data_IF_849795998994
#
_entry.id   IF_849795998994
#
_cell.length_a   1.000
_cell.length_b   1.000
_cell.length_c   1.000
_cell.angle_alpha   90.00
_cell.angle_beta   90.00
_cell.angle_gamma   90.00
#
_symmetry.space_group_name_H-M   'P 1'
#
loop_
_entity.id
_entity.type
_entity.pdbx_description
1 polymer ?
#
# COMPACT_ATOMS: atom_id res chain seq x y z
N UNK A 1 10.43 -10.52 33.63
CA UNK A 1 10.77 -11.31 34.83
C UNK A 1 11.57 -11.54 36.05
N UNK A 2 11.37 -11.00 37.07
CA UNK A 2 12.81 -11.48 37.78
C UNK A 2 13.32 -12.23 38.40
N UNK A 3 14.22 -12.85 38.02
CA UNK A 3 15.04 -14.64 38.05
C UNK A 3 15.57 -15.14 39.47
N UNK A 4 16.63 -13.58 39.71
CA UNK A 4 17.06 -13.72 41.33
C UNK A 4 17.76 -12.29 41.54
N UNK A 5 18.07 -12.29 42.67
CA UNK A 5 18.44 -11.12 43.58
C UNK A 5 19.51 -11.35 44.39
N UNK A 6 20.45 -10.81 44.45
CA UNK A 6 21.33 -10.60 45.47
C UNK A 6 21.86 -9.70 45.74
N UNK A 7 22.20 -9.81 47.50
CA UNK A 7 22.72 -8.87 47.93
C UNK A 7 23.56 -8.75 48.96
N UNK A 8 24.88 -7.88 48.19
CA UNK A 8 26.11 -7.58 48.78
C UNK A 8 27.00 -6.18 49.16
N UNK A 9 27.88 -5.66 48.79
CA UNK A 9 28.24 -4.49 48.61
C UNK A 9 27.18 -3.92 47.58
N UNK A 10 26.72 -4.66 47.01
CA UNK A 10 26.06 -4.26 45.49
C UNK A 10 24.46 -4.78 45.54
N UNK A 11 23.24 -3.88 45.73
CA UNK A 11 22.46 -4.84 44.94
C UNK A 11 22.19 -5.72 43.52
N UNK A 12 22.09 -6.62 43.08
CA UNK A 12 22.20 -7.12 41.46
C UNK A 12 21.31 -7.77 40.96
N UNK A 13 20.58 -7.49 39.83
CA UNK A 13 19.07 -7.75 39.79
C UNK A 13 19.53 -8.75 38.48
N UNK A 14 18.83 -9.53 38.25
CA UNK A 14 18.87 -10.21 36.75
C UNK A 14 17.46 -10.93 36.27
N UNK A 15 17.16 -10.88 35.57
CA UNK A 15 15.31 -11.49 35.08
C UNK A 15 15.73 -11.47 33.07
N UNK A 16 14.23 -11.91 32.97
CA UNK A 16 14.27 -12.05 31.24
C UNK A 16 13.44 -10.44 30.49
N UNK A 17 13.65 -9.83 30.29
CA UNK A 17 12.91 -8.78 29.16
C UNK A 17 11.91 -10.13 27.78
N UNK A 18 10.83 -10.20 27.78
CA UNK A 18 10.06 -10.61 26.56
C UNK A 18 10.03 -9.64 25.85
N UNK A 19 10.09 -9.66 24.49
CA UNK A 19 9.54 -9.23 23.45
C UNK A 19 8.70 -8.97 22.63
N UNK A 20 7.94 -10.38 23.08
CA UNK A 20 7.06 -10.55 21.92
C UNK A 20 5.60 -10.71 22.24
N UNK A 21 5.24 -9.81 23.73
CA UNK A 21 4.53 -9.66 24.63
C UNK A 21 3.24 -8.59 23.64
N UNK A 22 4.08 -7.50 23.42
CA UNK A 22 2.99 -6.16 22.87
C UNK A 22 4.30 -5.31 21.99
N UNK A 23 3.34 -4.52 20.96
CA UNK A 23 4.43 -3.35 20.05
C UNK A 23 5.35 -2.31 21.24
N UNK A 24 5.57 -2.44 22.77
CA UNK A 24 5.85 -2.22 23.74
C UNK A 24 7.05 -2.57 24.07
N UNK A 25 6.84 -3.81 24.20
CA UNK A 25 7.89 -4.61 24.55
C UNK A 25 9.12 -4.49 23.36
N UNK A 26 8.77 -5.02 22.29
CA UNK A 26 9.06 -4.92 20.88
C UNK A 26 9.85 -3.45 20.92
N UNK A 27 9.76 -2.43 21.08
CA UNK A 27 10.29 -1.47 20.69
C UNK A 27 11.05 -1.07 22.10
N UNK A 28 11.20 -1.69 23.23
CA UNK A 28 11.97 -1.50 24.33
C UNK A 28 13.17 -2.51 24.50
N UNK A 29 12.90 -3.51 23.88
CA UNK A 29 13.67 -4.43 23.51
C UNK A 29 14.89 -3.98 22.26
N UNK A 30 14.62 -3.17 21.09
CA UNK A 30 15.15 -2.88 20.26
C UNK A 30 15.98 -1.85 20.58
N UNK A 31 15.26 -0.73 21.72
CA UNK A 31 15.94 0.24 22.33
C UNK A 31 17.29 -0.09 22.90
N UNK A 32 17.05 -1.52 23.35
CA UNK A 32 18.36 -2.51 24.34
C UNK A 32 19.02 -2.75 23.33
N UNK A 33 18.70 -3.08 22.84
CA UNK A 33 19.71 -3.42 21.23
C UNK A 33 20.96 -2.77 20.88
N UNK A 34 20.41 -1.27 20.44
CA UNK A 34 20.87 -0.39 20.05
C UNK A 34 21.67 0.70 21.07
N UNK A 35 21.34 0.11 22.21
CA UNK A 35 23.08 0.21 23.05
C UNK A 35 22.05 1.59 24.24
N UNK A 36 20.80 1.60 24.42
CA UNK A 36 20.48 2.63 25.47
C UNK A 36 20.96 2.52 26.22
N UNK A 37 21.37 3.56 27.51
CA UNK A 37 21.71 3.17 28.97
C UNK A 37 20.64 3.35 29.65
N UNK A 38 20.30 2.27 30.02
CA UNK A 38 19.41 1.85 31.03
C UNK A 38 19.47 2.27 32.32
N UNK A 39 18.90 2.46 32.89
CA UNK A 39 19.01 2.46 34.30
C UNK A 39 17.98 1.47 35.64
N UNK A 40 18.67 1.36 36.84
CA UNK A 40 17.04 0.54 37.62
C UNK A 40 16.84 1.36 38.33
N UNK A 41 15.77 1.56 39.00
CA UNK A 41 15.27 2.29 40.06
C UNK A 41 14.94 1.27 41.34
N UNK A 42 15.03 1.74 42.57
CA UNK A 42 13.93 0.73 43.68
C UNK A 42 13.12 1.46 44.55
N UNK A 43 12.31 0.56 45.10
CA UNK A 43 11.19 1.23 45.80
C UNK A 43 11.32 0.84 47.17
N UNK A 44 12.29 1.48 48.16
CA UNK A 44 13.15 0.85 49.47
C UNK A 44 11.79 1.69 50.67
N UNK A 45 11.74 0.64 51.06
CA UNK A 45 10.73 0.55 52.35
C UNK A 45 11.03 0.57 53.57
N UNK A 46 12.16 1.66 54.15
CA UNK A 46 12.70 1.89 55.39
C UNK A 46 11.97 1.33 56.56
N UNK A 47 12.49 0.49 57.17
CA UNK A 47 12.13 -0.33 58.59
C UNK A 47 12.46 0.86 59.74
N UNK A 48 13.50 1.86 59.52
CA UNK A 48 13.63 2.75 60.55
C UNK A 48 14.90 3.47 60.14
N UNK A 49 14.38 4.88 60.09
CA UNK A 49 15.33 5.87 59.76
C UNK A 49 16.14 6.55 60.44
N UNK A 50 17.48 6.88 60.74
CA UNK A 50 18.34 7.43 61.37
C UNK A 50 19.02 8.71 60.66
N UNK A 51 18.57 9.71 61.36
CA UNK A 51 18.98 11.06 60.59
C UNK A 51 20.68 11.52 61.44
N UNK A 52 21.93 11.24 60.48
CA UNK A 52 22.87 11.98 60.68
C UNK A 52 23.15 13.35 60.73
N UNK A 53 23.17 14.30 62.24
CA UNK A 53 23.44 15.78 61.91
C UNK A 53 24.82 15.78 61.03
N UNK A 54 25.17 16.89 61.06
CA UNK A 54 26.22 18.15 60.35
C UNK A 54 27.09 17.86 61.35
N UNK A 55 28.21 17.41 61.04
CA UNK A 55 29.76 16.99 61.97
C UNK A 55 29.51 15.64 62.61
N UNK A 56 28.52 14.71 62.86
CA UNK A 56 28.89 13.21 63.15
C UNK A 56 28.95 12.43 61.64
N UNK A 57 28.95 11.43 62.18
CA UNK A 57 30.15 9.97 61.41
C UNK A 57 28.95 8.97 61.45
N UNK A 58 28.72 8.15 60.46
CA UNK A 58 27.49 6.56 60.44
C UNK A 58 28.68 5.79 60.21
N UNK A 59 28.53 4.68 60.36
CA UNK A 59 29.27 3.41 59.62
C UNK A 59 27.40 2.72 58.44
N UNK A 60 28.18 2.97 57.53
CA UNK A 60 27.11 2.10 56.41
C UNK A 60 27.79 1.28 55.64
N UNK A 61 27.69 -0.17 55.61
CA UNK A 61 27.86 -1.18 55.04
C UNK A 61 30.03 -1.29 54.64
N UNK A 62 30.22 -0.92 56.13
CA UNK A 62 31.88 -0.60 56.32
C UNK A 62 32.25 0.16 55.71
N UNK A 63 32.12 1.44 55.46
CA UNK A 63 31.94 2.76 55.20
C UNK A 63 31.38 4.09 56.06
N UNK A 64 32.68 4.60 56.36
CA UNK A 64 32.41 5.71 57.44
C UNK A 64 31.81 7.13 56.38
N UNK A 65 30.78 7.41 56.61
CA UNK A 65 30.11 8.38 56.10
C UNK A 65 29.59 9.63 56.77
N UNK A 66 29.95 10.66 56.57
CA UNK A 66 29.45 11.99 57.43
C UNK A 66 28.22 13.09 57.21
N UNK A 67 27.55 13.41 57.45
CA UNK A 67 26.74 13.87 57.46
C UNK A 67 26.54 15.42 56.99
N UNK A 68 25.70 16.27 56.70
CA UNK A 68 24.22 15.75 56.74
C UNK A 68 23.55 14.73 56.13
N UNK A 69 22.88 13.56 56.52
CA UNK A 69 22.65 12.35 55.62
C UNK A 69 21.39 11.59 56.10
N UNK A 70 20.51 11.06 55.56
CA UNK A 70 19.41 9.97 56.37
C UNK A 70 19.96 8.35 55.91
N UNK A 71 20.08 7.78 57.00
CA UNK A 71 20.28 6.12 56.78
C UNK A 71 19.37 5.71 57.28
N UNK A 72 19.07 4.72 56.11
CA UNK A 72 17.71 3.49 56.03
C UNK A 72 18.05 2.45 56.51
N UNK A 73 17.90 1.94 57.74
CA UNK A 73 17.98 0.57 58.77
C UNK A 73 17.00 -0.36 58.25
N UNK A 74 17.37 -2.30 58.07
CA UNK A 74 16.02 -2.79 58.01
C UNK A 74 15.32 -2.54 57.17
N UNK A 75 16.12 -2.09 55.91
CA UNK A 75 15.03 -1.94 54.65
C UNK A 75 14.63 -3.11 54.18
N UNK A 76 13.53 -2.90 53.18
CA UNK A 76 12.71 -4.48 52.59
C UNK A 76 12.65 -3.02 51.25
N UNK A 77 13.38 -3.85 50.32
CA UNK A 77 12.75 -3.88 48.17
C UNK A 77 11.64 -4.35 48.55
N UNK A 78 10.54 -3.56 48.06
CA UNK A 78 9.05 -3.88 47.50
C UNK A 78 9.19 -4.46 45.83
N UNK A 79 9.95 -3.26 45.04
CA UNK A 79 10.14 -3.26 43.79
C UNK A 79 11.13 -2.53 43.30
N UNK A 80 11.41 -3.01 42.16
CA UNK A 80 12.77 -2.81 41.01
C UNK A 80 12.04 -2.35 39.75
N UNK A 81 12.22 -1.26 38.87
CA UNK A 81 11.86 -0.59 37.98
C UNK A 81 13.05 -1.01 36.81
N UNK A 82 12.85 -0.74 35.55
CA UNK A 82 14.01 -0.76 34.43
C UNK A 82 13.25 0.80 33.69
N UNK A 83 14.40 1.56 33.84
CA UNK A 83 14.21 2.79 33.57
C UNK A 83 14.87 3.59 32.47
N UNK A 84 14.60 4.32 31.97
CA UNK A 84 15.29 5.21 31.30
C UNK A 84 15.94 6.37 31.77
N UNK A 85 15.87 6.95 32.87
CA UNK A 85 16.27 7.42 34.03
C UNK A 85 15.61 6.88 35.57
N UNK A 86 16.66 6.25 36.59
CA UNK A 86 16.67 6.57 37.96
C UNK A 86 16.90 7.64 38.58
N UNK A 87 16.61 6.78 39.89
CA UNK A 87 16.11 8.39 41.09
C UNK A 87 18.02 8.71 41.51
N UNK A 88 18.30 7.43 41.25
CA UNK A 88 19.89 7.09 41.36
C UNK A 88 20.79 7.05 40.54
N UNK A 89 21.60 7.92 40.27
CA UNK A 89 22.37 8.21 38.83
C UNK A 89 23.92 7.21 38.48
N UNK A 90 24.05 6.57 39.86
CA UNK A 90 25.12 5.37 39.91
C UNK A 90 24.54 3.94 39.27
N UNK A 91 23.18 3.96 39.01
CA UNK A 91 22.64 2.50 38.88
C UNK A 91 22.52 2.05 37.22
N UNK A 92 22.61 1.61 36.87
CA UNK A 92 22.71 0.70 35.72
C UNK A 92 22.09 -0.47 35.40
N UNK A 93 21.30 -0.95 34.15
CA UNK A 93 20.90 -1.97 33.63
C UNK A 93 21.05 -2.39 32.21
N UNK A 94 21.31 -3.72 31.91
CA UNK A 94 22.01 -3.75 30.46
C UNK A 94 21.27 -5.08 30.63
N UNK A 95 20.54 -5.22 29.12
CA UNK A 95 19.77 -6.15 28.79
C UNK A 95 20.57 -6.82 27.98
N UNK A 96 21.04 -8.41 27.78
CA UNK A 96 21.88 -9.19 26.96
C UNK A 96 20.90 -10.21 26.31
N UNK A 97 21.19 -10.63 25.42
CA UNK A 97 20.94 -11.73 24.48
C UNK A 97 21.66 -13.42 24.72
N UNK A 98 21.25 -14.35 24.97
CA UNK A 98 21.60 -15.54 25.38
C UNK A 98 22.36 -16.35 23.96
N UNK A 99 23.67 -16.08 24.29
CA UNK A 99 24.45 -16.45 22.51
C UNK A 99 25.58 -15.09 22.63
N UNK A 100 25.38 -14.09 23.12
CA UNK A 100 27.16 -13.36 22.79
C UNK A 100 27.60 -13.84 23.98
N UNK A 101 28.64 -14.33 24.56
CA UNK A 101 29.82 -14.23 25.36
C UNK A 101 30.54 -12.99 25.27
N UNK A 102 30.54 -12.03 26.23
CA UNK A 102 31.54 -10.90 25.94
C UNK A 102 31.50 -10.65 27.99
N UNK A 103 32.70 -11.43 27.85
CA UNK A 103 33.46 -11.00 29.54
C UNK A 103 33.14 -9.78 30.24
N UNK A 104 32.23 -9.50 31.15
CA UNK A 104 31.65 -8.17 31.84
C UNK A 104 32.38 -7.97 32.95
N UNK A 105 33.55 -6.98 32.09
CA UNK A 105 33.89 -5.95 33.10
C UNK A 105 32.83 -5.08 33.44
N UNK A 106 32.94 -5.00 34.65
CA UNK A 106 31.70 -4.51 34.82
C UNK A 106 32.45 -2.71 35.47
N UNK A 107 32.04 -1.92 34.37
CA UNK A 107 32.07 -0.42 34.16
C UNK A 107 31.41 -0.06 35.24
N UNK A 108 32.21 0.50 36.16
CA UNK A 108 31.52 1.33 37.15
C UNK A 108 30.89 2.44 36.72
N UNK A 109 29.49 2.88 36.95
CA UNK A 109 28.97 3.98 36.02
C UNK A 109 29.89 5.24 36.90
N UNK A 110 30.52 5.92 36.15
CA UNK A 110 31.17 7.35 36.81
C UNK A 110 29.65 8.24 36.29
N UNK A 111 29.28 9.07 37.37
CA UNK A 111 28.02 9.91 36.90
C UNK A 111 28.22 10.46 35.68
N UNK A 112 27.64 10.63 34.98
CA UNK A 112 28.07 11.51 33.95
C UNK A 112 28.09 13.25 33.66
N UNK A 113 29.78 13.45 33.67
CA UNK A 113 30.00 13.95 34.05
C UNK A 113 29.36 14.99 32.37
N UNK A 114 28.32 16.36 32.91
CA UNK A 114 27.93 16.70 31.53
C UNK A 114 29.37 17.00 30.97
N UNK A 115 29.27 16.18 29.52
CA UNK A 115 30.14 16.46 28.59
C UNK A 115 29.74 18.09 28.26
N UNK A 116 31.25 19.21 28.63
CA UNK A 116 30.97 19.88 27.45
C UNK A 116 31.14 19.53 26.17
N UNK A 117 29.82 19.68 25.49
CA UNK A 117 30.45 19.38 23.79
C UNK A 117 31.27 20.17 23.54
N UNK A 118 32.55 19.36 23.28
CA UNK A 118 33.73 20.62 22.72
C UNK A 118 33.03 21.06 21.46
N UNK A 119 33.29 22.52 21.28
CA UNK A 119 33.01 23.26 20.17
C UNK A 119 32.93 22.32 18.95
N UNK A 120 34.08 21.67 18.90
CA UNK A 120 34.40 20.52 17.37
C UNK A 120 33.20 19.52 17.45
N UNK A 121 32.31 19.01 18.52
CA UNK A 121 31.49 18.07 18.07
C UNK A 121 30.48 18.68 17.92
N UNK A 122 29.81 20.03 18.72
CA UNK A 122 29.11 20.74 17.91
C UNK A 122 29.00 21.15 16.82
N UNK A 123 29.92 21.89 15.74
CA UNK A 123 30.47 21.81 14.75
C UNK A 123 30.69 20.98 13.59
N UNK A 124 30.60 19.32 13.99
CA UNK A 124 30.73 18.22 13.61
C UNK A 124 28.89 17.47 13.49
N UNK A 125 28.21 18.93 14.66
CA UNK A 125 26.96 17.60 14.99
C UNK A 125 26.02 18.83 13.85
N UNK A 126 26.59 19.88 13.44
CA UNK A 126 25.43 21.04 12.91
C UNK A 126 25.90 20.49 11.22
N UNK A 127 27.47 20.00 10.99
CA UNK A 127 27.82 19.56 9.75
C UNK A 127 26.87 18.45 9.36
N UNK A 128 26.69 17.08 10.28
CA UNK A 128 25.97 16.28 9.88
C UNK A 128 24.53 16.66 9.67
N UNK A 129 23.98 17.70 10.61
CA UNK A 129 22.71 17.74 10.61
C UNK A 129 22.70 18.65 9.14
N UNK A 130 23.42 19.27 8.33
CA UNK A 130 23.16 20.27 7.56
C UNK A 130 23.35 18.89 6.08
N UNK A 131 24.30 17.90 6.54
CA UNK A 131 24.14 16.97 5.32
C UNK A 131 23.41 16.10 5.27
N UNK A 132 22.88 15.39 6.89
CA UNK A 132 21.53 14.98 6.43
C UNK A 132 19.87 15.53 6.13
N UNK A 133 20.11 16.85 6.10
CA UNK A 133 18.96 17.62 5.35
C UNK A 133 19.43 17.64 4.23
N UNK A 134 20.03 18.06 3.67
CA UNK A 134 20.64 17.87 1.96
C UNK A 134 20.03 16.21 1.58
N UNK A 135 20.61 15.57 1.94
CA UNK A 135 20.08 14.01 1.66
C UNK A 135 18.79 13.82 1.64
N UNK A 136 18.02 14.13 2.94
CA UNK A 136 16.31 14.04 2.94
C UNK A 136 15.86 14.60 1.90
N UNK A 137 16.12 16.06 1.36
CA UNK A 137 15.17 16.77 0.57
C UNK A 137 15.96 16.43 -0.98
N UNK A 138 16.89 15.36 -1.30
CA UNK A 138 17.26 15.02 -2.32
C UNK A 138 16.59 13.63 -2.23
N UNK A 139 15.92 12.63 -1.51
CA UNK A 139 15.30 11.54 -1.25
C UNK A 139 13.77 12.03 -1.78
N UNK A 140 13.32 13.28 -1.02
CA UNK A 140 11.62 13.41 -1.61
C UNK A 140 11.97 14.24 -2.98
N UNK A 141 12.95 14.88 -3.75
CA UNK A 141 12.86 15.42 -5.18
C UNK A 141 12.53 13.70 -5.98
N UNK A 142 13.20 12.73 -5.18
CA UNK A 142 13.28 11.49 -5.96
C UNK A 142 11.60 10.78 -5.79
N UNK A 143 11.16 10.80 -4.83
CA UNK A 143 9.97 10.71 -4.45
C UNK A 143 8.65 11.40 -5.10
N UNK A 144 8.93 12.33 -5.53
CA UNK A 144 7.84 13.35 -6.22
C UNK A 144 8.32 13.23 -7.67
N UNK A 145 9.81 12.78 -8.36
CA UNK A 145 9.56 12.66 -9.61
C UNK A 145 9.32 11.28 -9.88
N UNK A 146 9.59 10.11 -9.03
CA UNK A 146 8.64 8.65 -9.28
C UNK A 146 7.37 8.57 -9.14
N UNK A 147 6.89 9.14 -8.22
CA UNK A 147 5.45 9.66 -8.10
C UNK A 147 4.99 9.95 -9.24
N UNK A 148 5.50 10.94 -10.18
CA UNK A 148 5.02 11.24 -10.93
C UNK A 148 5.40 10.66 -12.44
N UNK A 149 6.94 9.75 -12.56
CA UNK A 149 6.49 8.48 -13.23
C UNK A 149 5.24 7.75 -13.63
N UNK A 150 5.02 6.91 -11.97
CA UNK A 150 3.78 5.76 -11.79
C UNK A 150 2.16 6.82 -12.10
N UNK A 151 2.41 7.51 -11.94
CA UNK A 151 0.95 8.24 -12.48
C UNK A 151 0.87 8.70 -13.69
N UNK A 152 1.98 8.75 -14.94
CA UNK A 152 2.06 8.81 -16.17
C UNK A 152 2.14 7.45 -16.26
N UNK A 153 2.91 6.86 -16.29
CA UNK A 153 3.00 4.92 -16.33
C UNK A 153 1.08 4.37 -15.87
N UNK A 154 0.58 4.88 -15.00
CA UNK A 154 -0.67 4.23 -14.71
C UNK A 154 -1.57 4.90 -16.10
N UNK A 155 -1.83 6.32 -16.04
CA UNK A 155 -2.57 6.70 -16.80
C UNK A 155 -2.27 6.23 -18.66
N UNK A 156 -1.24 5.57 -18.79
CA UNK A 156 -0.99 5.05 -20.23
C UNK A 156 -1.53 3.76 -19.86
N UNK A 157 -1.39 2.81 -18.93
CA UNK A 157 -1.82 2.16 -19.12
C UNK A 157 -3.02 1.90 -18.75
N UNK A 158 -3.59 2.73 -18.51
CA UNK A 158 -5.34 2.93 -17.65
C UNK A 158 -5.99 3.43 -19.40
N UNK A 159 -5.38 4.27 -20.02
CA UNK A 159 -5.50 4.46 -21.55
C UNK A 159 -5.74 3.53 -22.18
N UNK A 160 -5.02 2.54 -22.65
CA UNK A 160 -4.46 1.55 -23.21
C UNK A 160 -5.58 0.50 -23.01
N UNK A 161 -6.15 0.44 -21.92
CA UNK A 161 -7.34 -0.58 -21.34
C UNK A 161 -8.78 -0.67 -21.56
N UNK A 162 -8.69 0.97 -21.36
CA UNK A 162 -10.23 1.38 -21.52
C UNK A 162 -10.09 1.61 -23.53
N UNK A 163 -9.13 1.62 -24.21
CA UNK A 163 -8.98 1.26 -26.10
C UNK A 163 -9.58 0.02 -26.24
N UNK A 164 -8.72 -0.99 -25.40
CA UNK A 164 -9.04 -2.40 -25.62
C UNK A 164 -10.47 -2.66 -25.03
N UNK A 165 -11.10 -2.79 -24.06
CA UNK A 165 -12.41 -2.27 -23.83
C UNK A 165 -13.50 -1.96 -24.89
N UNK A 166 -13.10 -0.57 -25.31
CA UNK A 166 -13.94 -0.23 -26.48
C UNK A 166 -14.02 -0.68 -27.26
N UNK A 167 -12.70 -1.34 -27.96
CA UNK A 167 -12.58 -2.26 -29.29
C UNK A 167 -13.18 -3.21 -28.90
N UNK A 168 -13.43 -4.24 -27.68
CA UNK A 168 -13.82 -5.39 -27.12
C UNK A 168 -15.85 -4.95 -27.33
N UNK A 169 -16.09 -3.89 -26.69
CA UNK A 169 -17.66 -3.73 -27.16
C UNK A 169 -18.23 -3.25 -28.72
N UNK A 170 -17.09 -3.04 -29.31
CA UNK A 170 -17.60 -2.61 -30.72
C UNK A 170 -18.01 -1.02 -30.30
N UNK A 171 -17.35 -0.29 -29.35
CA UNK A 171 -17.35 1.04 -29.47
C UNK A 171 -16.21 2.11 -30.05
N UNK A 172 -16.53 2.86 -30.59
CA UNK A 172 -15.23 3.54 -31.15
C UNK A 172 -14.84 4.53 -29.81
N UNK A 173 -13.19 4.33 -29.81
CA UNK A 173 -12.89 5.85 -29.00
C UNK A 173 -13.24 7.04 -29.40
N UNK A 174 -13.68 7.85 -28.04
CA UNK A 174 -13.73 9.43 -28.23
C UNK A 174 -13.14 9.74 -27.14
N UNK A 175 -12.69 10.40 -26.95
CA UNK A 175 -12.36 11.54 -25.50
C UNK A 175 -13.32 11.50 -24.54
N UNK A 176 -14.65 12.24 -24.55
CA UNK A 176 -15.51 12.69 -24.11
C UNK A 176 -16.34 11.58 -23.34
N UNK A 177 -16.23 10.55 -24.02
CA UNK A 177 -16.61 8.93 -23.83
C UNK A 177 -15.52 8.24 -23.08
N UNK A 178 -14.43 8.11 -23.15
CA UNK A 178 -13.58 7.74 -22.10
C UNK A 178 -12.90 8.22 -21.07
N UNK A 179 -13.39 10.04 -20.77
CA UNK A 179 -13.15 10.66 -19.58
C UNK A 179 -13.54 10.00 -18.25
N UNK A 180 -14.68 9.73 -18.11
CA UNK A 180 -15.17 8.61 -16.89
C UNK A 180 -14.66 7.38 -16.75
N UNK A 181 -14.18 6.63 -17.92
CA UNK A 181 -12.95 5.47 -17.36
C UNK A 181 -11.73 5.63 -17.16
N UNK A 182 -11.17 6.63 -17.57
CA UNK A 182 -9.81 7.37 -17.32
C UNK A 182 -9.67 7.90 -15.62
N UNK A 183 -10.78 8.22 -15.18
CA UNK A 183 -10.88 9.25 -13.80
C UNK A 183 -11.47 7.73 -12.86
N UNK A 184 -12.19 6.90 -13.44
CA UNK A 184 -12.54 5.95 -11.78
C UNK A 184 -11.44 5.38 -11.37
N UNK A 185 -12.13 4.67 -10.32
CA UNK A 185 -10.95 3.83 -9.52
C UNK A 185 -10.67 2.55 -10.10
N UNK A 186 -9.41 2.11 -10.02
CA UNK A 186 -8.98 0.48 -10.48
C UNK A 186 -9.52 -0.59 -10.60
N UNK A 187 -10.26 -0.73 -9.11
CA UNK A 187 -11.23 -1.58 -8.49
C UNK A 187 -12.85 -2.10 -9.30
N UNK A 188 -12.87 -0.82 -9.46
CA UNK A 188 -14.34 -0.34 -10.31
C UNK A 188 -14.47 -0.29 -11.81
N UNK A 189 -13.10 -0.22 -12.74
CA UNK A 189 -12.74 0.05 -13.82
C UNK A 189 -12.76 -1.76 -14.20
N UNK A 190 -11.99 -2.48 -13.18
CA UNK A 190 -12.23 -3.91 -13.31
C UNK A 190 -13.25 -4.52 -13.40
N UNK A 191 -14.15 -3.78 -12.48
CA UNK A 191 -15.66 -5.09 -12.10
C UNK A 191 -16.69 -4.18 -13.68
N UNK A 192 -16.44 -3.25 -13.90
CA UNK A 192 -17.55 -2.79 -14.75
C UNK A 192 -16.94 -3.03 -16.38
N UNK A 193 -15.29 -3.20 -16.70
CA UNK A 193 -14.98 -3.17 -17.82
C UNK A 193 -15.36 -5.10 -18.32
N UNK A 194 -15.48 -5.87 -16.77
CA UNK A 194 -15.82 -7.68 -17.14
C UNK A 194 -17.23 -7.29 -17.21
N UNK A 195 -18.46 -7.10 -16.44
CA UNK A 195 -19.67 -7.00 -16.70
C UNK A 195 -19.93 -6.15 -18.26
N UNK A 196 -19.60 -5.30 -18.79
CA UNK A 196 -19.60 -4.63 -20.51
C UNK A 196 -19.19 -5.58 -21.18
N UNK A 197 -18.24 -6.58 -21.11
CA UNK A 197 -17.80 -7.71 -21.89
C UNK A 197 -18.80 -9.03 -22.03
N UNK A 198 -19.38 -8.77 -20.40
CA UNK A 198 -20.27 -10.21 -20.96
C UNK A 198 -21.61 -9.89 -20.66
N UNK A 199 -21.98 -8.44 -20.81
CA UNK A 199 -23.13 -8.13 -21.16
C UNK A 199 -23.30 -8.02 -22.98
N UNK A 200 -22.50 -8.16 -23.49
CA UNK A 200 -22.46 -8.37 -25.17
C UNK A 200 -24.03 -8.98 -25.78
N UNK A 201 -24.38 -8.46 -26.68
CA UNK A 201 -25.68 -8.92 -27.16
C UNK A 201 -25.05 -10.14 -28.11
N UNK A 202 -24.93 -11.01 -28.10
CA UNK A 202 -24.87 -11.90 -29.57
C UNK A 202 -25.44 -11.37 -30.75
N UNK A 203 -25.42 -10.80 -31.91
CA UNK A 203 -25.91 -10.77 -32.97
C UNK A 203 -26.64 -12.36 -33.37
N UNK A 204 -27.34 -12.14 -33.79
CA UNK A 204 -28.27 -13.05 -34.43
C UNK A 204 -27.69 -13.37 -35.88
N UNK A 205 -27.66 -15.20 -35.82
CA UNK A 205 -27.04 -15.09 -37.27
C UNK A 205 -28.50 -14.93 -38.29
N UNK A 206 -29.47 -14.90 -37.60
CA UNK A 206 -29.87 -14.28 -38.82
C UNK A 206 -29.70 -13.54 -39.13
N UNK A 207 -29.39 -12.53 -38.96
CA UNK A 207 -29.40 -10.97 -39.14
C UNK A 207 -28.40 -10.80 -40.05
N UNK A 208 -27.21 -12.15 -39.97
CA UNK A 208 -25.89 -12.18 -41.28
C UNK A 208 -26.80 -13.21 -42.42
N UNK A 209 -27.57 -13.39 -42.81
CA UNK A 209 -27.90 -14.39 -43.84
C UNK A 209 -28.72 -13.24 -44.63
N UNK A 210 -28.13 -13.16 -45.69
CA UNK A 210 -28.98 -12.50 -47.21
C UNK A 210 -29.61 -13.58 -47.74
N UNK A 211 -30.83 -13.28 -46.97
CA UNK A 211 -32.14 -14.17 -48.08
C UNK A 211 -32.92 -13.01 -48.59
N UNK A 212 -32.59 -12.55 -49.89
CA UNK A 212 -33.15 -12.18 -50.58
C UNK A 212 -34.78 -13.47 -51.05
N UNK A 213 -35.46 -12.46 -49.86
CA UNK A 213 -36.85 -13.75 -50.18
C UNK A 213 -37.98 -13.26 -51.40
N UNK A 214 -37.59 -13.62 -52.90
CA UNK A 214 -37.78 -12.90 -53.65
C UNK A 214 -36.95 -12.88 -54.87
N UNK A 215 -36.11 -13.12 -54.84
CA UNK A 215 -35.37 -13.43 -56.19
C UNK A 215 -35.34 -14.47 -56.48
N UNK A 216 -35.44 -15.20 -57.48
CA UNK A 216 -35.41 -16.85 -57.71
C UNK A 216 -34.19 -16.86 -58.56
N UNK A 217 -33.26 -17.54 -56.96
CA UNK A 217 -32.11 -17.93 -57.63
C UNK A 217 -32.32 -19.17 -58.55
N UNK A 218 -32.35 -18.99 -59.92
CA UNK A 218 -31.76 -20.33 -60.56
C UNK A 218 -30.83 -19.34 -61.41
N UNK A 219 -29.67 -20.31 -61.57
CA UNK A 219 -28.21 -20.37 -61.96
C UNK A 219 -28.94 -20.75 -63.30
N UNK A 220 -29.80 -20.91 -64.13
CA UNK A 220 -30.00 -20.52 -65.20
C UNK A 220 -30.13 -19.61 -65.71
N UNK A 221 -29.16 -19.81 -67.41
CA UNK A 221 -28.23 -18.76 -68.50
C UNK A 221 -29.39 -18.09 -68.35
N UNK A 222 -29.42 -16.98 -68.88
CA UNK A 222 -30.54 -15.70 -69.81
C UNK A 222 -31.68 -16.09 -70.34
N UNK A 223 -32.55 -15.70 -69.80
CA UNK A 223 -33.80 -16.08 -70.57
C UNK A 223 -33.99 -16.01 -72.05
N UNK A 224 -34.04 -17.48 -72.38
CA UNK A 224 -34.25 -16.79 -74.27
C UNK A 224 -35.45 -16.05 -75.01
N UNK A 225 -34.78 -15.06 -76.06
CA UNK A 225 -35.98 -14.45 -76.54
C UNK A 225 -37.60 -15.19 -76.69
N UNK A 226 -37.74 -16.40 -76.72
CA UNK A 226 -38.53 -16.91 -76.93
C UNK A 226 -39.48 -17.65 -75.79
N UNK A 227 -38.88 -17.76 -74.43
CA UNK A 227 -39.01 -17.71 -73.06
C UNK A 227 -39.49 -16.02 -72.79
N UNK A 228 -38.84 -15.36 -72.70
CA UNK A 228 -39.50 -13.44 -73.20
C UNK A 228 -40.54 -13.42 -73.42
N UNK A 229 -40.88 -13.72 -74.06
CA UNK A 229 -42.38 -13.62 -75.53
C UNK A 229 -42.90 -14.17 -75.38
N UNK A 230 -42.99 -15.52 -74.88
CA UNK A 230 -43.71 -16.68 -74.06
C UNK A 230 -44.61 -15.76 -72.26
N UNK A 231 -43.66 -15.34 -71.82
CA UNK A 231 -43.98 -14.82 -70.54
C UNK A 231 -44.37 -13.37 -70.72
N UNK A 232 -44.75 -13.13 -71.85
CA UNK A 232 -45.49 -11.48 -71.95
C UNK A 232 -46.82 -11.76 -72.77
N UNK A 233 -46.92 -13.07 -73.09
CA UNK A 233 -48.41 -13.72 -74.43
C UNK A 233 -48.75 -14.32 -72.88
N UNK A 234 -48.48 -14.81 -71.66
CA UNK A 234 -49.00 -15.56 -70.65
C UNK A 234 -49.58 -14.08 -69.81
N UNK A 235 -48.40 -13.25 -69.68
CA UNK A 235 -49.13 -11.85 -68.32
C UNK A 235 -49.88 -11.12 -69.41
N UNK A 236 -49.89 -10.87 -71.10
CA UNK A 236 -51.38 -10.33 -71.77
C UNK A 236 -52.34 -11.08 -71.45
N UNK A 237 -52.57 -12.30 -71.21
CA UNK A 237 -53.59 -13.23 -71.73
C UNK A 237 -53.77 -13.06 -70.23
N UNK A 238 -53.43 -12.88 -69.08
CA UNK A 238 -53.88 -12.90 -68.03
C UNK A 238 -54.63 -11.06 -67.40
N UNK A 239 -54.30 -10.34 -68.20
CA UNK A 239 -54.25 -9.08 -68.17
C UNK A 239 -55.98 -9.01 -68.73
N UNK A 240 -56.36 -9.46 -69.87
CA UNK A 240 -57.24 -10.03 -70.83
C UNK A 240 -58.56 -10.48 -69.95
N UNK A 241 -57.49 -12.00 -69.17
CA UNK A 241 -59.23 -12.16 -68.02
C UNK A 241 -58.95 -11.09 -66.77
N UNK A 242 -58.70 -10.45 -66.42
CA UNK A 242 -58.82 -9.37 -65.57
C UNK A 242 -59.67 -8.17 -66.51
N UNK A 243 -59.72 -8.27 -67.48
CA UNK A 243 -61.08 -7.25 -68.39
C UNK A 243 -60.23 -6.23 -68.69
N UNK A 244 -58.52 -6.14 -69.17
CA UNK A 244 -57.48 -4.91 -69.60
C UNK A 244 -57.20 -5.40 -70.77
N UNK A 245 -57.65 -5.59 -71.77
CA UNK A 245 -57.43 -5.53 -73.28
C UNK A 245 -56.50 -4.77 -74.46
N UNK A 246 -55.42 -4.58 -74.15
CA UNK A 246 -54.17 -3.88 -75.18
C UNK A 246 -54.05 -4.97 -76.17
N UNK A 247 -54.22 -4.20 -77.21
CA UNK A 247 -53.77 -5.31 -78.56
C UNK A 247 -52.53 -4.86 -78.55
N UNK A 248 -51.65 -5.67 -79.09
CA UNK A 248 -50.07 -6.23 -79.60
C UNK A 248 -49.96 -4.89 -80.18
N UNK A 249 -50.19 -4.01 -81.19
CA UNK A 249 -49.99 -2.83 -81.50
C UNK A 249 -50.12 -1.45 -80.95
N UNK A 250 -50.40 -1.79 -79.51
CA UNK A 250 -50.99 -0.55 -78.69
C UNK A 250 -49.83 -0.76 -77.69
N UNK A 251 -49.59 -1.65 -77.08
CA UNK A 251 -48.02 -2.03 -76.13
C UNK A 251 -46.62 -1.73 -77.23
N UNK A 252 -46.78 -1.93 -78.38
CA UNK A 252 -45.31 -1.71 -79.42
C UNK A 252 -45.04 0.04 -79.22
N UNK A 253 -46.61 0.57 -79.02
CA UNK A 253 -46.27 2.22 -79.23
C UNK A 253 -46.16 2.77 -78.08
N UNK A 254 -46.16 1.79 -76.54
CA UNK A 254 -46.27 2.71 -75.34
C UNK A 254 -44.81 2.43 -75.25
N UNK A 255 -43.94 1.29 -75.20
CA UNK A 255 -42.59 1.20 -75.29
C UNK A 255 -41.70 2.20 -76.64
N UNK A 256 -42.30 2.66 -77.42
CA UNK A 256 -41.40 3.27 -78.29
C UNK A 256 -41.69 5.00 -78.01
N UNK A 257 -42.61 5.14 -76.85
CA UNK A 257 -42.44 6.38 -76.49
C UNK A 257 -41.94 6.47 -75.16
N UNK A 258 -41.89 5.61 -74.38
CA UNK A 258 -41.01 5.05 -72.98
C UNK A 258 -39.39 5.02 -73.26
N UNK A 259 -39.14 5.57 -74.37
CA UNK A 259 -37.26 5.46 -74.41
C UNK A 259 -36.94 6.49 -75.41
#
# INVERSE_FOLDING_TARGET
MIDAAEVSERISISGTLFDDIDERSKLVAAMADRGMPWQMSVGIHPGRMDEIKVGAKAEVNGQSMAGPLTVFRNNRVREVSFCTLGADSLTSAQVFTIGATQDVAAATPEPPKMSEISKEDYDRAITDLATTKASLEASNAKIVELEGKFAAQALEHRTSAVKELFAAINRDYKDTDAAPYLSMDDVVFAAVSKDLRAARPALDPSLMKTHADGGVDDAAKPKTAAQITDAARQHIAAQAKLGFTITNAEAVQFVARAA
#
